data_IF_785480611535
#
_entry.id   IF_785480611535
#
_cell.length_a   1.000
_cell.length_b   1.000
_cell.length_c   1.000
_cell.angle_alpha   90.00
_cell.angle_beta   90.00
_cell.angle_gamma   90.00
#
_symmetry.space_group_name_H-M   'P 1'
#
loop_
_entity.id
_entity.type
_entity.pdbx_description
1 polymer ?
#
# COMPACT_ATOMS: atom_id res chain seq x y z
N UNK A 1 18.75 -10.12 50.42
CA UNK A 1 19.32 -9.14 50.61
C UNK A 1 20.93 -9.08 50.70
N UNK A 2 21.59 -8.86 50.08
CA UNK A 2 23.15 -8.54 50.69
C UNK A 2 23.71 -6.98 50.50
N UNK A 3 24.05 -6.92 51.71
CA UNK A 3 24.94 -5.96 51.86
C UNK A 3 26.25 -5.79 51.40
N UNK A 4 26.90 -5.03 50.46
CA UNK A 4 28.50 -4.65 50.61
C UNK A 4 29.31 -3.18 50.92
N UNK A 5 29.14 -3.17 52.01
CA UNK A 5 29.82 -1.94 52.59
C UNK A 5 30.88 -1.33 52.07
N UNK A 6 31.57 -1.95 51.29
CA UNK A 6 32.80 -1.65 50.63
C UNK A 6 33.12 -1.06 49.38
N UNK A 7 31.94 -1.34 48.98
CA UNK A 7 31.57 -0.99 47.58
C UNK A 7 30.18 -0.13 47.58
N UNK A 8 29.98 0.25 48.61
CA UNK A 8 28.33 0.54 48.70
C UNK A 8 27.10 0.09 47.97
N UNK A 9 27.12 -1.03 47.81
CA UNK A 9 26.71 -2.09 46.63
C UNK A 9 25.20 -3.00 47.99
N UNK A 10 24.27 -2.94 47.41
CA UNK A 10 23.13 -3.66 47.97
C UNK A 10 22.65 -4.42 46.87
N UNK A 11 22.46 -5.99 47.27
CA UNK A 11 22.39 -6.59 46.00
C UNK A 11 21.52 -7.54 46.35
N UNK A 12 19.84 -7.65 45.75
CA UNK A 12 18.94 -8.53 45.66
C UNK A 12 18.80 -9.43 45.03
N UNK A 13 19.08 -10.88 44.66
CA UNK A 13 18.63 -11.85 44.25
C UNK A 13 17.56 -12.58 44.50
N UNK A 14 16.56 -12.60 43.57
CA UNK A 14 15.30 -13.26 43.02
C UNK A 14 15.86 -15.00 43.27
N UNK A 15 15.07 -15.57 44.35
CA UNK A 15 14.98 -17.11 44.57
C UNK A 15 14.27 -17.72 43.20
N UNK A 16 15.38 -18.98 42.71
CA UNK A 16 14.57 -20.08 41.70
C UNK A 16 14.48 -18.71 40.43
N UNK A 17 13.58 -19.10 39.77
CA UNK A 17 13.55 -18.68 38.24
C UNK A 17 12.18 -17.32 38.50
N UNK A 18 12.95 -16.56 37.93
CA UNK A 18 12.21 -15.50 38.43
C UNK A 18 10.64 -15.14 37.38
N UNK A 19 9.70 -15.46 37.78
CA UNK A 19 8.39 -15.06 36.68
C UNK A 19 8.44 -13.49 35.74
N UNK A 20 7.81 -14.10 35.06
CA UNK A 20 7.75 -12.94 33.81
C UNK A 20 6.72 -12.16 34.30
N UNK A 21 6.76 -11.01 34.09
CA UNK A 21 5.95 -9.45 34.20
C UNK A 21 6.30 -8.47 34.99
N UNK A 22 6.08 -7.43 35.00
CA UNK A 22 6.60 -6.15 35.38
C UNK A 22 7.04 -6.32 36.79
N UNK A 23 7.96 -5.38 37.19
CA UNK A 23 8.41 -5.51 38.85
C UNK A 23 8.64 -4.40 39.02
N UNK A 24 7.86 -3.98 39.97
CA UNK A 24 7.93 -2.63 40.78
C UNK A 24 9.31 -2.74 41.89
N UNK A 25 10.27 -1.66 42.05
CA UNK A 25 10.74 -1.99 43.38
C UNK A 25 10.90 -0.13 43.92
N UNK A 26 11.09 0.32 44.92
CA UNK A 26 11.11 1.48 45.35
C UNK A 26 11.84 1.72 46.33
N UNK A 27 12.79 2.97 46.55
CA UNK A 27 13.95 3.14 47.18
C UNK A 27 14.05 4.20 47.90
N UNK A 28 13.77 4.04 49.35
CA UNK A 28 13.63 4.96 50.28
C UNK A 28 14.52 6.11 51.02
N UNK A 29 15.34 6.96 50.52
CA UNK A 29 16.32 7.67 51.13
C UNK A 29 15.86 8.81 51.86
N UNK A 30 16.62 9.25 53.13
CA UNK A 30 16.55 10.22 54.10
C UNK A 30 17.06 11.53 53.27
N UNK A 31 18.19 11.35 52.73
CA UNK A 31 19.09 12.17 51.80
C UNK A 31 18.83 12.17 49.92
N UNK A 32 19.51 13.67 49.78
CA UNK A 32 19.46 13.69 48.13
C UNK A 32 20.60 12.79 47.52
N UNK A 33 20.87 11.67 46.57
CA UNK A 33 21.64 11.26 46.34
C UNK A 33 21.48 10.24 45.01
N UNK A 34 22.18 10.27 44.18
CA UNK A 34 22.38 9.80 43.12
C UNK A 34 22.53 8.21 43.04
N UNK A 35 21.75 7.42 42.69
CA UNK A 35 21.78 5.98 42.69
C UNK A 35 21.73 5.31 41.48
N UNK A 36 22.73 4.56 41.45
CA UNK A 36 22.44 3.25 40.43
C UNK A 36 21.80 2.39 39.97
N UNK A 37 20.62 1.85 39.71
CA UNK A 37 20.14 0.60 39.85
C UNK A 37 20.30 -0.61 38.53
N UNK A 38 20.86 -1.65 38.89
CA UNK A 38 21.45 -2.44 37.87
C UNK A 38 20.31 -2.99 38.07
N UNK A 39 19.40 -3.72 37.13
CA UNK A 39 18.38 -4.95 37.27
C UNK A 39 19.42 -6.33 35.86
N UNK A 40 19.59 -7.62 36.58
CA UNK A 40 20.65 -7.97 35.63
C UNK A 40 19.52 -9.16 35.45
N UNK A 41 19.34 -10.36 34.09
CA UNK A 41 18.21 -11.54 34.18
C UNK A 41 19.16 -12.43 33.32
N UNK A 42 19.17 -13.56 33.43
CA UNK A 42 19.49 -14.53 32.88
C UNK A 42 18.23 -15.63 31.81
N UNK A 43 18.52 -16.07 31.15
CA UNK A 43 17.46 -17.31 30.06
C UNK A 43 16.63 -18.13 31.33
N UNK A 44 15.53 -18.27 31.41
CA UNK A 44 14.89 -19.48 32.50
C UNK A 44 15.27 -20.72 31.75
N UNK A 45 15.36 -21.03 30.41
CA UNK A 45 15.95 -22.20 29.39
C UNK A 45 17.35 -22.11 28.56
N UNK A 46 18.19 -22.92 29.16
CA UNK A 46 19.25 -22.73 27.81
C UNK A 46 19.30 -22.90 26.39
N UNK A 47 18.09 -23.51 26.15
CA UNK A 47 17.35 -23.40 24.72
C UNK A 47 16.97 -22.45 24.35
N UNK A 48 16.12 -21.55 25.22
CA UNK A 48 15.82 -20.07 24.79
C UNK A 48 16.61 -19.25 24.88
N UNK A 49 17.01 -18.60 23.97
CA UNK A 49 18.49 -17.59 24.43
C UNK A 49 17.38 -16.11 24.44
N UNK A 50 18.05 -15.09 25.02
CA UNK A 50 17.34 -13.84 25.27
C UNK A 50 17.07 -13.00 23.95
N UNK A 51 16.13 -12.06 23.94
CA UNK A 51 16.17 -10.92 23.56
C UNK A 51 16.96 -10.58 23.45
N UNK A 52 17.78 -9.62 22.48
CA UNK A 52 19.03 -9.01 22.25
C UNK A 52 19.09 -7.58 21.80
N UNK A 53 19.49 -6.85 22.65
CA UNK A 53 19.28 -5.47 21.96
C UNK A 53 20.83 -4.40 21.56
N UNK A 54 20.85 -4.40 20.69
CA UNK A 54 22.62 -3.84 20.32
C UNK A 54 22.31 -2.15 19.52
N UNK A 55 23.17 -1.08 20.88
CA UNK A 55 23.00 0.14 20.43
C UNK A 55 24.41 0.86 19.82
N UNK A 56 23.86 1.51 18.87
CA UNK A 56 25.30 2.29 18.64
C UNK A 56 24.88 3.35 17.50
N UNK A 57 25.61 4.59 17.79
CA UNK A 57 26.03 5.41 16.66
C UNK A 57 26.64 5.24 15.35
N UNK A 58 26.12 5.70 14.59
CA UNK A 58 27.38 6.31 12.77
C UNK A 58 28.50 6.58 12.96
N UNK A 59 28.76 7.24 14.16
CA UNK A 59 29.88 7.79 14.19
C UNK A 59 30.35 7.94 15.75
N UNK A 60 31.79 8.06 16.07
CA UNK A 60 31.86 8.41 17.79
C UNK A 60 32.16 9.77 17.82
N UNK A 61 32.42 10.46 16.92
CA UNK A 61 33.04 12.28 16.49
C UNK A 61 32.35 12.12 15.77
N UNK A 62 31.60 14.01 16.28
CA UNK A 62 31.16 14.62 15.13
C UNK A 62 31.80 16.26 15.21
N UNK A 63 32.02 16.81 14.11
CA UNK A 63 32.08 18.40 13.67
C UNK A 63 30.98 18.89 13.10
N UNK A 64 30.26 18.48 13.26
CA UNK A 64 29.00 19.30 13.07
C UNK A 64 28.00 18.68 11.53
N UNK A 65 29.70 18.71 10.72
CA UNK A 65 29.23 18.36 9.26
C UNK A 65 28.29 17.42 8.60
N UNK A 66 28.06 16.40 9.37
CA UNK A 66 27.57 14.64 8.77
C UNK A 66 26.37 15.03 9.79
N UNK A 67 25.34 14.17 9.60
CA UNK A 67 24.55 14.19 10.55
C UNK A 67 24.74 12.83 11.95
N UNK A 68 24.31 12.51 12.50
CA UNK A 68 24.27 11.39 13.83
C UNK A 68 23.37 10.92 13.65
N UNK A 69 23.37 9.76 13.65
CA UNK A 69 22.33 8.42 13.44
C UNK A 69 22.39 7.37 14.57
N UNK A 70 21.46 7.47 15.33
CA UNK A 70 21.20 6.23 16.23
C UNK A 70 20.48 5.07 15.60
N UNK A 71 21.18 3.99 15.86
CA UNK A 71 21.16 3.09 15.60
C UNK A 71 20.65 1.88 16.48
N UNK A 72 19.65 0.82 17.24
CA UNK A 72 18.81 0.38 17.75
C UNK A 72 18.49 -1.43 16.93
N UNK A 73 19.75 -2.30 16.98
CA UNK A 73 19.16 -3.70 16.57
C UNK A 73 18.74 -4.31 17.88
N UNK A 74 17.12 -5.27 17.46
CA UNK A 74 16.71 -6.03 18.44
C UNK A 74 16.54 -7.25 17.52
N UNK A 75 17.11 -8.11 18.26
CA UNK A 75 16.93 -9.44 17.93
C UNK A 75 16.59 -10.41 18.80
N UNK A 76 16.25 -12.08 18.10
CA UNK A 76 16.47 -13.36 19.21
C UNK A 76 16.87 -13.95 18.43
N UNK A 77 18.06 -14.59 18.74
CA UNK A 77 18.98 -15.35 17.55
C UNK A 77 19.22 -14.70 16.11
N UNK A 78 18.67 -15.27 14.78
CA UNK A 78 19.20 -14.80 13.61
C UNK A 78 17.66 -14.11 13.43
N UNK A 79 16.93 -13.97 14.01
CA UNK A 79 15.44 -13.71 14.07
C UNK A 79 15.44 -11.80 14.17
N UNK A 80 15.11 -10.91 13.23
CA UNK A 80 15.31 -9.42 13.81
C UNK A 80 13.69 -9.31 14.46
N UNK A 81 13.23 -8.58 15.65
CA UNK A 81 12.33 -8.73 16.31
C UNK A 81 11.55 -6.97 16.06
N UNK A 82 10.62 -6.61 15.37
CA UNK A 82 9.54 -5.57 15.06
C UNK A 82 8.64 -5.43 15.83
N UNK A 83 7.70 -4.36 15.25
CA UNK A 83 6.50 -3.68 15.85
C UNK A 83 6.95 -3.73 17.53
N UNK A 84 8.23 -2.97 18.09
CA UNK A 84 8.53 -2.99 19.75
C UNK A 84 8.63 -1.83 19.66
N UNK A 85 8.58 -0.84 20.52
CA UNK A 85 8.66 0.81 21.23
C UNK A 85 10.28 0.77 21.64
N UNK A 86 11.06 1.64 20.98
CA UNK A 86 11.97 1.72 21.01
C UNK A 86 12.62 3.31 21.08
N UNK A 87 13.10 3.49 22.53
CA UNK A 87 13.50 4.75 22.68
C UNK A 87 15.23 4.54 23.43
N UNK A 88 15.89 6.08 22.74
CA UNK A 88 17.18 6.39 22.78
C UNK A 88 17.18 7.25 23.81
N UNK A 89 18.16 7.52 24.91
CA UNK A 89 18.03 8.62 25.64
C UNK A 89 19.87 8.86 25.45
N UNK A 90 20.14 10.40 25.20
CA UNK A 90 21.10 10.57 25.17
C UNK A 90 21.04 11.91 25.85
N UNK A 91 22.65 11.55 26.83
CA UNK A 91 22.77 12.23 28.08
C UNK A 91 24.00 12.81 27.91
N UNK A 92 24.17 14.52 27.95
CA UNK A 92 25.61 14.68 27.91
C UNK A 92 26.15 14.85 29.14
N UNK A 93 27.55 15.51 28.99
CA UNK A 93 28.41 15.46 30.08
C UNK A 93 27.68 16.65 31.35
N UNK A 94 26.98 17.71 30.67
CA UNK A 94 26.41 18.08 31.95
C UNK A 94 24.73 17.74 32.27
N UNK A 95 25.04 16.86 32.35
CA UNK A 95 23.58 15.92 32.68
C UNK A 95 22.01 15.93 32.47
N UNK A 96 22.01 16.88 31.21
CA UNK A 96 20.65 16.98 30.22
C UNK A 96 20.68 15.88 29.74
N UNK A 97 19.30 15.43 29.65
CA UNK A 97 18.79 14.32 28.57
C UNK A 97 17.86 14.70 27.20
N UNK A 98 18.15 13.76 26.38
CA UNK A 98 17.37 13.89 25.64
C UNK A 98 16.55 12.54 25.33
N UNK A 99 15.45 12.36 25.17
CA UNK A 99 14.67 11.57 24.33
C UNK A 99 14.43 11.30 22.97
N UNK A 100 14.48 10.12 21.79
CA UNK A 100 14.08 10.52 20.79
C UNK A 100 13.81 8.80 20.69
N UNK A 101 12.44 8.86 19.75
CA UNK A 101 11.52 7.39 19.44
C UNK A 101 12.09 7.03 18.45
N UNK A 102 12.99 5.44 18.08
CA UNK A 102 13.66 5.08 16.88
C UNK A 102 12.58 4.39 16.34
N UNK A 103 12.85 4.37 14.99
CA UNK A 103 11.40 3.73 14.22
C UNK A 103 12.20 2.58 13.21
N UNK A 104 11.26 1.75 12.74
CA UNK A 104 11.44 1.27 12.27
C UNK A 104 10.83 0.92 10.74
N UNK A 105 10.71 2.50 10.19
CA UNK A 105 9.69 2.38 8.96
C UNK A 105 9.72 2.52 7.54
N UNK A 106 11.30 2.38 7.40
CA UNK A 106 11.97 2.67 6.04
C UNK A 106 12.19 3.56 5.56
N UNK A 107 11.84 4.79 6.60
CA UNK A 107 11.88 5.94 5.86
C UNK A 107 13.13 6.87 7.64
N UNK A 108 13.61 8.27 6.60
CA UNK A 108 14.63 8.57 7.40
C UNK A 108 15.96 8.20 7.38
N UNK A 109 16.62 7.89 8.56
CA UNK A 109 17.18 7.62 9.26
C UNK A 109 17.27 5.69 8.64
N UNK A 110 16.66 5.44 8.94
CA UNK A 110 16.25 3.74 8.49
C UNK A 110 15.95 3.43 7.33
N UNK A 111 16.50 2.57 6.92
CA UNK A 111 17.22 2.26 5.43
C UNK A 111 15.72 1.10 4.92
N UNK A 112 15.27 0.52 5.78
CA UNK A 112 14.82 -0.67 5.67
C UNK A 112 13.72 -1.12 6.33
N UNK A 113 12.16 -0.92 5.91
CA UNK A 113 10.71 -1.46 6.65
C UNK A 113 10.86 -2.68 7.76
N UNK A 114 10.46 -2.87 8.20
CA UNK A 114 10.17 -4.23 9.45
C UNK A 114 11.46 -5.10 9.35
N UNK A 115 12.89 -4.52 9.26
CA UNK A 115 13.68 -5.29 9.42
C UNK A 115 14.34 -5.66 10.66
N UNK A 116 14.38 -4.71 11.91
CA UNK A 116 14.15 -4.81 12.98
C UNK A 116 15.75 -4.45 13.83
N UNK A 117 15.83 -3.19 12.89
CA UNK A 117 17.14 -2.01 13.06
C UNK A 117 15.90 -0.63 13.18
N UNK A 118 16.32 -0.13 14.37
CA UNK A 118 15.27 1.33 14.56
C UNK A 118 16.25 2.12 14.37
N UNK A 119 15.79 3.28 13.87
CA UNK A 119 17.14 4.62 13.50
C UNK A 119 16.14 5.72 13.13
N UNK A 120 16.86 6.38 13.91
CA UNK A 120 16.47 7.95 13.92
C UNK A 120 17.77 9.14 13.59
N UNK A 121 17.72 10.39 13.16
CA UNK A 121 18.89 11.06 13.26
C UNK A 121 18.58 11.96 14.57
N UNK A 122 19.89 12.36 14.79
CA UNK A 122 19.89 13.09 16.18
C UNK A 122 20.42 14.68 16.07
N UNK A 123 19.43 15.63 16.28
CA UNK A 123 20.18 17.10 15.48
C UNK A 123 20.46 17.78 16.70
N UNK A 124 19.83 17.62 18.01
CA UNK A 124 19.44 18.14 18.62
C UNK A 124 20.85 18.35 19.88
N UNK A 125 21.88 18.29 18.84
CA UNK A 125 23.65 17.91 19.47
C UNK A 125 24.04 18.75 20.33
N UNK A 126 24.84 18.58 21.63
CA UNK A 126 25.64 19.33 22.23
C UNK A 126 26.72 19.31 22.52
N UNK A 127 27.73 20.33 22.28
CA UNK A 127 28.81 19.98 22.68
C UNK A 127 29.66 19.26 23.83
N UNK A 128 30.77 18.74 23.49
CA UNK A 128 31.36 17.56 24.65
C UNK A 128 31.02 16.46 24.31
N UNK A 129 31.34 15.52 25.19
CA UNK A 129 30.81 13.51 25.72
C UNK A 129 29.80 13.93 25.81
N UNK A 130 28.70 13.03 24.99
CA UNK A 130 27.73 12.45 25.47
C UNK A 130 27.55 10.87 25.62
N UNK A 131 26.34 10.35 26.00
CA UNK A 131 26.20 9.00 26.33
C UNK A 131 25.19 8.23 25.52
N UNK A 132 25.12 7.44 25.24
CA UNK A 132 23.69 6.58 24.38
C UNK A 132 23.02 5.41 25.15
N UNK A 133 22.22 5.59 25.93
CA UNK A 133 21.07 4.38 26.22
C UNK A 133 20.13 3.93 25.17
N UNK A 134 19.56 3.06 25.68
CA UNK A 134 18.11 2.78 24.42
C UNK A 134 17.49 1.65 25.19
N UNK A 135 16.53 2.09 25.29
CA UNK A 135 15.50 1.11 26.42
C UNK A 135 14.14 1.03 24.89
N UNK A 136 14.01 -0.99 24.89
CA UNK A 136 12.99 -1.22 23.78
C UNK A 136 11.98 -2.01 24.78
N UNK A 137 10.93 -2.04 24.39
CA UNK A 137 9.80 -2.80 25.70
C UNK A 137 8.93 -3.50 24.52
N UNK A 138 8.33 -4.59 24.47
CA UNK A 138 7.29 -4.46 24.25
C UNK A 138 6.00 -5.03 25.08
N UNK A 139 5.50 -4.09 25.29
CA UNK A 139 4.23 -3.70 26.43
C UNK A 139 2.81 -4.54 25.89
N UNK A 140 2.76 -3.89 24.97
CA UNK A 140 1.71 -4.12 23.92
C UNK A 140 1.31 -5.77 23.32
N UNK A 141 2.96 -6.30 23.07
CA UNK A 141 2.46 -7.69 22.55
C UNK A 141 2.32 -7.93 21.21
N UNK A 142 2.12 -6.55 20.73
CA UNK A 142 1.98 -6.54 19.14
C UNK A 142 3.94 -6.94 18.44
N UNK A 143 4.45 -7.05 19.00
CA UNK A 143 6.43 -7.43 18.55
C UNK A 143 6.14 -8.90 18.14
N UNK A 144 6.60 -9.09 16.89
CA UNK A 144 6.64 -10.03 16.05
C UNK A 144 8.13 -10.49 15.85
N UNK A 145 8.45 -11.57 15.06
CA UNK A 145 9.69 -11.94 14.37
C UNK A 145 9.24 -11.82 13.06
N UNK A 146 10.33 -10.86 12.17
CA UNK A 146 10.50 -11.07 10.79
C UNK A 146 10.49 -12.44 10.09
N UNK A 147 9.54 -12.40 9.24
CA UNK A 147 9.08 -13.67 8.44
C UNK A 147 10.72 -13.43 7.30
N UNK A 148 11.74 -15.05 7.60
CA UNK A 148 12.37 -14.87 6.80
C UNK A 148 11.97 -14.84 5.47
N UNK A 149 12.44 -13.59 4.64
CA UNK A 149 11.94 -13.53 3.24
C UNK A 149 12.83 -15.50 2.46
N UNK A 150 11.88 -16.05 2.20
CA UNK A 150 12.32 -17.11 1.62
C UNK A 150 12.26 -16.57 -0.15
N UNK A 151 13.48 -16.85 -0.58
CA UNK A 151 14.22 -16.21 -1.58
C UNK A 151 12.97 -16.05 -3.01
N UNK A 152 13.16 -14.58 -3.15
CA UNK A 152 12.85 -13.46 -3.37
C UNK A 152 12.64 -13.96 -5.12
N UNK A 153 11.86 -14.87 -5.47
CA UNK A 153 11.50 -14.39 -7.11
C UNK A 153 10.01 -13.74 -6.91
N UNK A 154 9.61 -12.97 -7.25
CA UNK A 154 8.67 -12.56 -7.78
C UNK A 154 7.64 -13.19 -8.35
N UNK A 155 6.16 -13.56 -7.65
CA UNK A 155 5.45 -14.50 -8.31
C UNK A 155 5.20 -13.61 -9.35
N UNK A 156 4.98 -14.14 -10.46
CA UNK A 156 4.56 -13.67 -11.89
C UNK A 156 3.39 -13.80 -11.89
N UNK A 157 2.59 -12.89 -12.19
CA UNK A 157 1.13 -13.13 -12.43
C UNK A 157 0.84 -14.05 -13.70
N UNK A 158 1.14 -13.74 -14.48
CA UNK A 158 0.78 -14.36 -15.74
C UNK A 158 2.21 -13.87 -16.76
N UNK A 159 2.16 -14.60 -18.32
CA UNK A 159 3.23 -14.28 -18.86
C UNK A 159 2.26 -14.53 -20.78
N UNK A 160 2.74 -13.47 -21.44
CA UNK A 160 2.69 -13.45 -22.53
C UNK A 160 2.54 -14.46 -23.60
N UNK A 161 1.43 -15.24 -24.16
CA UNK A 161 1.48 -16.34 -25.48
C UNK A 161 0.78 -15.49 -26.76
N UNK A 162 1.61 -15.41 -27.64
CA UNK A 162 0.38 -14.91 -29.07
C UNK A 162 0.02 -13.75 -28.58
N UNK A 163 0.25 -12.68 -28.05
CA UNK A 163 -0.41 -11.36 -27.62
C UNK A 163 -1.18 -11.61 -26.49
N UNK A 164 -1.94 -12.80 -25.82
CA UNK A 164 -2.78 -12.51 -24.80
C UNK A 164 -1.82 -13.43 -23.83
N UNK A 165 -2.68 -12.60 -22.73
CA UNK A 165 -1.92 -12.42 -21.01
C UNK A 165 -2.53 -13.92 -20.76
N UNK A 166 -1.44 -14.80 -20.22
CA UNK A 166 -2.03 -16.18 -19.58
C UNK A 166 -2.04 -16.15 -18.09
N UNK A 167 -3.19 -15.72 -17.11
CA UNK A 167 -2.76 -16.16 -15.76
C UNK A 167 -1.78 -16.85 -15.15
N UNK A 168 -1.27 -16.57 -14.33
CA UNK A 168 -0.72 -18.26 -13.48
C UNK A 168 -1.79 -18.43 -11.97
N UNK A 169 -1.66 -19.60 -11.70
CA UNK A 169 -2.15 -19.80 -10.13
C UNK A 169 -2.27 -19.15 -9.38
N UNK A 170 -3.28 -17.90 -8.09
CA UNK A 170 -3.21 -17.53 -7.26
C UNK A 170 -2.20 -18.06 -6.78
N UNK A 171 -1.07 -16.91 -6.08
CA UNK A 171 -0.23 -17.66 -5.12
C UNK A 171 -0.84 -18.46 -3.71
N UNK A 172 -0.39 -19.29 -3.75
CA UNK A 172 -0.59 -19.89 -2.24
C UNK A 172 -0.63 -19.18 -1.10
N UNK A 173 -1.57 -19.11 -0.40
CA UNK A 173 -1.27 -18.41 0.67
C UNK A 173 -0.22 -19.42 1.79
N UNK A 174 0.94 -18.52 1.91
CA UNK A 174 1.68 -19.09 2.95
C UNK A 174 1.08 -18.97 4.41
N UNK A 175 0.79 -19.94 4.94
CA UNK A 175 0.48 -19.37 6.40
C UNK A 175 1.69 -18.78 7.31
N UNK A 176 1.37 -17.08 7.44
CA UNK A 176 2.37 -16.32 8.50
C UNK A 176 1.86 -17.00 9.95
N UNK A 177 2.83 -18.06 9.95
CA UNK A 177 2.63 -18.28 11.53
C UNK A 177 3.86 -17.58 11.97
N UNK A 178 3.46 -16.00 12.58
CA UNK A 178 4.24 -15.52 13.35
C UNK A 178 4.37 -15.93 14.73
N UNK A 179 5.24 -15.72 15.36
CA UNK A 179 5.73 -16.49 16.50
C UNK A 179 5.65 -15.68 17.15
N UNK A 180 4.86 -15.69 18.24
CA UNK A 180 4.34 -14.13 18.77
C UNK A 180 5.63 -13.95 19.75
N UNK A 181 6.05 -12.79 20.06
CA UNK A 181 6.87 -12.62 21.27
C UNK A 181 6.68 -12.08 21.99
N UNK A 182 6.86 -12.65 23.46
CA UNK A 182 6.22 -12.76 24.66
C UNK A 182 6.64 -11.12 25.60
N UNK A 183 6.16 -10.56 26.07
CA UNK A 183 6.42 -8.76 26.70
C UNK A 183 7.50 -8.97 27.42
N UNK A 184 8.43 -8.16 27.29
CA UNK A 184 9.90 -7.85 27.35
C UNK A 184 9.83 -6.28 27.41
N UNK A 185 11.06 -6.01 28.59
CA UNK A 185 11.90 -5.07 28.55
C UNK A 185 13.64 -5.12 28.85
N UNK A 186 14.17 -4.31 27.61
CA UNK A 186 15.43 -4.46 27.21
C UNK A 186 15.71 -2.75 27.62
N UNK A 187 16.88 -3.06 28.75
CA UNK A 187 17.88 -1.63 28.13
C UNK A 187 19.32 -2.01 27.84
N UNK A 188 19.97 -1.64 27.29
CA UNK A 188 21.35 -1.84 26.68
C UNK A 188 21.80 -0.28 27.06
N UNK A 189 23.63 0.43 27.75
CA UNK A 189 24.22 1.30 27.19
C UNK A 189 25.10 0.98 25.85
N UNK A 190 24.74 2.22 25.18
CA UNK A 190 25.53 2.36 23.67
C UNK A 190 27.21 2.85 24.06
N UNK A 191 27.85 3.20 22.80
CA UNK A 191 28.64 3.68 23.14
C UNK A 191 28.50 5.10 23.77
N UNK A 192 30.14 6.11 24.10
CA UNK A 192 30.07 7.29 23.94
C UNK A 192 29.97 8.27 22.81
N UNK A 193 29.94 8.90 22.75
CA UNK A 193 30.04 9.82 21.18
C UNK A 193 30.70 11.16 21.92
N UNK A 194 31.16 12.16 20.67
CA UNK A 194 31.93 12.82 20.98
C UNK A 194 31.48 14.56 20.15
N UNK A 195 31.09 15.54 20.82
CA UNK A 195 30.56 16.54 19.35
C UNK A 195 31.01 17.83 19.55
N UNK A 196 31.60 18.43 18.47
CA UNK A 196 32.97 19.26 18.14
C UNK A 196 32.28 20.12 17.26
N UNK A 197 31.20 21.64 17.17
CA UNK A 197 31.23 22.33 16.19
C UNK A 197 31.30 23.38 16.39
N UNK A 198 32.23 24.32 15.71
CA UNK A 198 32.43 25.66 15.10
C UNK A 198 31.49 26.65 16.06
N UNK A 199 30.48 26.45 15.81
CA UNK A 199 29.13 27.63 16.04
C UNK A 199 28.50 26.92 17.73
N UNK A 200 27.88 28.42 17.88
CA UNK A 200 26.90 28.71 19.15
C UNK A 200 25.71 27.62 19.30
N UNK A 201 24.93 27.38 18.18
CA UNK A 201 24.23 26.47 18.08
C UNK A 201 24.42 24.82 16.57
N UNK A 202 23.81 23.64 17.51
CA UNK A 202 23.91 22.63 16.33
C UNK A 202 23.70 23.42 14.85
N UNK A 203 24.69 22.43 14.01
CA UNK A 203 23.90 22.70 12.61
C UNK A 203 22.82 22.13 11.85
N UNK A 204 21.81 22.91 11.43
CA UNK A 204 20.42 22.39 10.81
C UNK A 204 21.07 21.66 9.35
N UNK A 205 20.31 20.67 8.79
CA UNK A 205 20.05 20.02 8.50
C UNK A 205 18.99 20.22 7.17
N UNK A 206 19.19 20.25 5.79
CA UNK A 206 17.88 20.16 4.78
C UNK A 206 17.22 18.82 5.68
N UNK A 207 15.50 19.33 5.01
CA UNK A 207 14.52 17.77 5.30
C UNK A 207 14.91 16.40 4.23
N UNK A 208 15.04 15.14 5.17
CA UNK A 208 15.31 14.20 4.37
C UNK A 208 14.66 13.95 3.02
N UNK A 209 15.61 13.14 2.34
CA UNK A 209 14.64 12.66 0.98
C UNK A 209 13.93 11.05 1.30
N UNK A 210 12.74 11.68 0.62
CA UNK A 210 11.59 10.80 0.73
C UNK A 210 11.64 9.41 -0.76
N UNK A 211 11.53 8.51 0.53
CA UNK A 211 12.45 7.01 -0.46
C UNK A 211 11.30 6.11 -0.96
N UNK A 212 10.02 6.64 -0.86
CA UNK A 212 8.40 5.54 -0.10
C UNK A 212 7.45 6.23 -1.12
N UNK A 213 7.69 7.37 -1.56
CA UNK A 213 6.61 8.22 -2.50
C UNK A 213 6.19 6.96 -3.18
N UNK A 214 4.83 6.85 -3.47
CA UNK A 214 4.25 5.87 -4.21
C UNK A 214 2.62 7.02 -4.79
N UNK A 215 2.22 6.25 -6.03
CA UNK A 215 1.40 7.33 -6.97
C UNK A 215 -0.03 6.11 -7.65
N UNK A 216 -0.99 6.30 -7.25
CA UNK A 216 -2.24 5.43 -7.67
C UNK A 216 -2.81 6.18 -8.50
N UNK A 217 -3.40 5.78 -10.00
CA UNK A 217 -4.82 6.28 -9.99
C UNK A 217 -6.10 6.08 -9.37
N UNK A 218 -6.89 6.96 -9.09
CA UNK A 218 -8.38 6.59 -8.88
C UNK A 218 -9.16 7.10 -9.52
N UNK A 219 -9.67 6.53 -10.41
CA UNK A 219 -10.98 7.38 -11.37
C UNK A 219 -10.47 8.52 -12.01
N UNK A 220 -11.18 9.98 -11.45
CA UNK A 220 -10.47 10.86 -12.04
C UNK A 220 -9.36 11.80 -11.00
N UNK A 221 -8.64 10.98 -9.96
CA UNK A 221 -7.60 11.79 -9.42
C UNK A 221 -6.41 10.80 -9.21
N UNK A 222 -5.48 11.36 -9.04
CA UNK A 222 -4.42 10.69 -8.44
C UNK A 222 -3.84 10.83 -6.70
N UNK A 223 -3.75 9.42 -6.37
CA UNK A 223 -3.29 9.52 -5.12
C UNK A 223 -2.01 9.32 -4.72
N UNK A 224 -1.42 10.42 -4.16
CA UNK A 224 -0.02 10.32 -3.67
C UNK A 224 -0.03 10.05 -2.12
N UNK A 225 1.19 9.16 -1.69
CA UNK A 225 1.21 8.27 -0.25
C UNK A 225 2.59 8.63 -0.32
N UNK A 226 3.22 9.20 0.56
CA UNK A 226 4.68 9.14 1.41
C UNK A 226 4.72 8.70 2.90
N UNK A 227 6.02 8.77 3.49
CA UNK A 227 6.20 8.90 5.05
C UNK A 227 6.84 10.30 4.92
N UNK A 228 6.40 11.05 5.89
CA UNK A 228 6.51 12.70 5.73
C UNK A 228 8.16 13.13 6.41
N UNK A 229 9.12 13.80 5.87
CA UNK A 229 10.31 14.09 6.45
C UNK A 229 9.87 15.19 7.27
N UNK A 230 11.26 15.34 8.33
CA UNK A 230 11.09 16.59 9.22
C UNK A 230 11.80 18.24 8.38
N UNK A 231 11.79 19.11 9.15
CA UNK A 231 12.47 20.14 9.38
C UNK A 231 13.80 20.29 9.43
N UNK A 232 14.33 19.38 10.04
CA UNK A 232 16.03 18.89 9.96
C UNK A 232 15.92 17.33 10.15
N UNK A 233 16.25 16.43 9.05
CA UNK A 233 16.12 15.49 8.27
C UNK A 233 15.03 15.01 8.69
N UNK A 234 14.91 13.94 9.90
CA UNK A 234 13.92 13.11 9.96
C UNK A 234 13.24 14.16 11.38
N UNK A 235 13.45 14.82 11.75
CA UNK A 235 13.36 15.77 12.74
C UNK A 235 12.46 16.75 12.57
N UNK A 236 11.24 16.86 13.57
CA UNK A 236 10.12 18.04 13.31
C UNK A 236 9.57 18.19 12.29
N UNK A 237 8.76 19.12 11.40
CA UNK A 237 7.57 19.10 10.59
C UNK A 237 8.65 19.98 9.34
N UNK A 238 8.29 19.77 8.78
CA UNK A 238 8.70 20.40 6.95
C UNK A 238 7.84 21.60 7.00
N UNK A 239 8.57 22.92 6.21
CA UNK A 239 7.56 23.93 5.84
C UNK A 239 6.49 23.40 4.56
N UNK A 240 7.14 22.81 3.80
CA UNK A 240 6.41 22.76 2.31
C UNK A 240 7.08 21.52 1.53
N UNK A 241 5.87 20.90 0.55
CA UNK A 241 6.40 20.33 -0.49
C UNK A 241 6.44 21.05 -2.00
N UNK A 242 7.70 20.58 -2.71
CA UNK A 242 7.02 20.99 -4.16
C UNK A 242 6.97 19.51 -5.11
N UNK A 243 5.48 19.59 -5.03
CA UNK A 243 5.35 18.26 -6.64
C UNK A 243 5.82 18.52 -7.34
N UNK A 244 6.50 17.88 -8.51
CA UNK A 244 6.42 17.71 -9.70
C UNK A 244 5.77 16.32 -10.54
N UNK A 245 5.15 16.17 -11.45
CA UNK A 245 5.18 15.42 -12.77
C UNK A 245 5.50 15.50 -13.79
N UNK A 246 5.47 14.91 -14.72
CA UNK A 246 6.26 14.38 -16.03
C UNK A 246 5.18 13.32 -16.77
N UNK A 247 4.99 13.01 -18.22
CA UNK A 247 5.11 11.95 -19.14
C UNK A 247 6.33 11.26 -19.01
N UNK A 248 7.69 11.89 -19.09
CA UNK A 248 9.06 11.74 -19.35
C UNK A 248 9.43 11.74 -18.26
N UNK A 249 10.12 9.83 -17.19
CA UNK A 249 11.02 9.76 -16.24
C UNK A 249 12.01 10.38 -16.35
N UNK A 250 13.27 10.62 -17.76
CA UNK A 250 14.22 11.32 -17.44
C UNK A 250 13.89 12.48 -16.89
N UNK A 251 12.90 14.14 -17.91
CA UNK A 251 12.44 14.82 -17.18
C UNK A 251 12.32 15.41 -15.22
N UNK A 252 12.08 14.34 -14.74
CA UNK A 252 11.65 14.14 -12.82
C UNK A 252 13.67 14.09 -12.66
N UNK A 253 14.07 13.32 -13.26
CA UNK A 253 15.82 12.66 -12.87
C UNK A 253 16.05 14.27 -13.08
N UNK A 254 16.80 14.65 -14.46
CA UNK A 254 18.09 15.59 -14.66
C UNK A 254 16.95 16.80 -14.72
N UNK A 255 16.11 17.02 -14.99
CA UNK A 255 15.44 18.11 -14.93
C UNK A 255 14.58 18.25 -14.07
N UNK A 256 14.26 18.01 -12.72
CA UNK A 256 13.12 18.64 -11.83
C UNK A 256 12.17 19.62 -11.58
N UNK A 257 13.48 20.96 -12.10
CA UNK A 257 12.88 22.29 -12.18
C UNK A 257 11.92 22.48 -13.11
N UNK A 258 12.17 21.89 -14.13
CA UNK A 258 11.42 22.08 -15.81
C UNK A 258 10.39 21.28 -16.00
N UNK A 259 10.06 20.35 -14.60
CA UNK A 259 8.51 19.42 -14.88
C UNK A 259 7.44 20.25 -14.34
N UNK A 260 6.21 19.87 -14.83
CA UNK A 260 5.05 20.23 -14.32
C UNK A 260 4.65 20.26 -13.11
N UNK A 261 4.50 21.68 -12.56
CA UNK A 261 4.61 21.92 -10.79
C UNK A 261 2.68 21.47 -10.50
N UNK A 262 3.07 20.96 -9.16
CA UNK A 262 1.12 20.45 -8.95
C UNK A 262 0.92 21.84 -7.60
N UNK A 263 0.20 22.20 -7.76
CA UNK A 263 -0.27 23.23 -6.26
C UNK A 263 -0.61 22.64 -5.26
N UNK A 264 0.68 22.95 -4.37
CA UNK A 264 0.81 22.07 -2.89
C UNK A 264 0.44 23.56 -1.53
N UNK A 265 -0.60 24.54 -2.26
CA UNK A 265 -0.53 25.84 -1.54
C UNK A 265 -1.65 24.99 0.07
N UNK A 266 -2.66 24.23 -0.61
CA UNK A 266 -3.17 23.74 0.39
C UNK A 266 -2.43 22.38 1.45
N UNK A 267 -1.62 21.87 1.22
CA UNK A 267 -0.99 20.29 1.89
C UNK A 267 -0.08 21.07 2.62
N UNK A 268 -0.66 20.65 4.17
CA UNK A 268 0.34 20.90 5.13
C UNK A 268 0.87 20.08 5.45
N UNK A 269 2.71 19.62 5.56
CA UNK A 269 2.89 18.61 6.06
C UNK A 269 2.81 18.29 7.13
N UNK A 270 3.19 17.22 7.63
CA UNK A 270 2.80 16.51 9.06
C UNK A 270 4.16 16.64 9.96
N UNK A 271 4.07 15.91 11.00
CA UNK A 271 5.51 15.51 11.84
C UNK A 271 6.05 14.58 11.49
N UNK A 272 7.39 14.52 11.30
CA UNK A 272 8.17 13.66 10.58
C UNK A 272 8.34 11.85 11.16
N UNK A 273 7.85 11.73 9.83
CA UNK A 273 7.57 10.19 10.30
C UNK A 273 5.92 9.45 10.48
N UNK A 274 4.82 10.60 9.64
CA UNK A 274 3.97 10.21 9.72
C UNK A 274 3.73 9.98 8.50
N UNK A 275 2.60 8.97 8.00
CA UNK A 275 2.12 8.40 6.32
C UNK A 275 1.26 9.53 6.00
N UNK A 276 1.32 10.36 4.95
CA UNK A 276 0.50 11.26 4.15
C UNK A 276 0.34 10.66 3.16
N UNK A 277 -1.11 11.28 2.84
CA UNK A 277 -1.71 11.13 1.49
C UNK A 277 -2.75 11.59 0.80
N UNK A 278 -2.36 12.46 -0.02
CA UNK A 278 -3.03 13.68 -0.90
C UNK A 278 -3.42 12.97 -2.22
N UNK A 279 -4.72 13.12 -2.49
CA UNK A 279 -5.63 13.00 -3.66
C UNK A 279 -5.75 14.12 -4.51
N UNK A 280 -5.12 14.08 -6.11
CA UNK A 280 -4.83 15.71 -6.42
C UNK A 280 -5.72 15.35 -7.90
N UNK A 281 -7.42 15.81 -8.45
CA UNK A 281 -7.89 15.50 -9.79
C UNK A 281 -6.76 15.69 -10.83
N UNK A 282 -7.75 15.30 -11.92
CA UNK A 282 -7.19 15.24 -12.90
C UNK A 282 -8.50 15.75 -13.82
N UNK A 283 -8.05 16.90 -14.46
CA UNK A 283 -9.80 17.99 -15.21
C UNK A 283 -10.03 17.11 -16.14
N UNK A 284 -10.78 16.03 -16.39
CA UNK A 284 -11.51 15.28 -17.41
C UNK A 284 -13.12 15.19 -16.95
N UNK A 285 -14.15 14.85 -17.87
CA UNK A 285 -14.82 14.19 -18.09
C UNK A 285 -15.03 12.79 -18.09
N UNK A 286 -15.80 11.85 -17.21
CA UNK A 286 -15.28 10.06 -17.20
C UNK A 286 -16.69 10.56 -18.59
N UNK A 287 -16.35 10.12 -19.85
CA UNK A 287 -17.57 9.32 -20.67
C UNK A 287 -17.44 7.68 -20.39
N UNK A 288 -19.03 7.59 -19.77
CA UNK A 288 -19.08 6.14 -19.27
C UNK A 288 -18.39 5.40 -17.83
N UNK A 289 -19.32 5.74 -16.61
CA UNK A 289 -18.80 5.41 -15.47
C UNK A 289 -19.42 4.16 -14.58
N UNK A 290 -19.07 4.27 -13.72
CA UNK A 290 -18.97 3.00 -12.55
C UNK A 290 -18.49 3.41 -11.25
N UNK A 291 -19.12 4.35 -10.26
CA UNK A 291 -18.60 4.80 -9.36
C UNK A 291 -18.59 3.53 -8.22
N UNK A 292 -17.40 3.24 -7.68
CA UNK A 292 -16.83 2.66 -6.25
C UNK A 292 -16.47 2.99 -4.94
N UNK A 293 -16.88 3.56 -3.89
CA UNK A 293 -16.56 3.94 -2.78
C UNK A 293 -15.31 2.96 -2.71
N UNK A 294 -14.05 3.46 -2.19
CA UNK A 294 -13.45 2.73 -0.96
C UNK A 294 -13.50 3.43 0.48
N UNK A 295 -13.59 2.96 1.48
CA UNK A 295 -12.87 3.20 2.37
C UNK A 295 -12.29 4.42 3.36
N UNK A 296 -12.78 5.39 3.77
CA UNK A 296 -11.43 6.19 3.84
C UNK A 296 -10.45 6.18 5.59
N UNK A 297 -9.58 5.72 5.52
CA UNK A 297 -8.45 6.53 6.50
C UNK A 297 -8.52 7.64 6.33
N UNK A 298 -7.79 8.55 7.24
CA UNK A 298 -7.53 9.94 6.99
C UNK A 298 -6.93 10.67 5.52
N UNK A 299 -7.58 10.60 4.31
CA UNK A 299 -6.89 11.20 3.56
C UNK A 299 -7.63 12.64 3.48
N UNK A 300 -6.51 13.73 3.35
CA UNK A 300 -6.77 15.28 3.02
C UNK A 300 -6.95 15.24 1.38
N UNK A 301 -8.46 15.52 1.51
CA UNK A 301 -8.58 15.60 -0.03
C UNK A 301 -8.14 16.92 -0.62
N UNK A 302 -7.43 17.12 -1.19
CA UNK A 302 -6.69 18.25 -1.85
C UNK A 302 -6.88 18.81 -3.40
N UNK A 303 -7.97 18.93 -3.96
CA UNK A 303 -8.54 18.77 -5.74
C UNK A 303 -7.92 20.01 -5.79
N UNK A 304 -7.34 19.68 -6.57
CA UNK A 304 -6.43 20.73 -7.95
C UNK A 304 -6.61 20.01 -8.69
N UNK A 305 -6.55 20.71 -10.66
CA UNK A 305 -7.16 20.57 -11.73
C UNK A 305 -5.75 20.55 -12.80
N UNK A 306 -5.30 19.10 -13.09
CA UNK A 306 -4.31 18.46 -13.90
C UNK A 306 -4.96 18.87 -15.44
N UNK A 307 -5.17 19.81 -15.83
CA UNK A 307 -5.93 20.11 -17.10
C UNK A 307 -5.46 19.06 -18.18
N UNK A 308 -5.15 17.93 -18.84
CA UNK A 308 -4.88 17.43 -19.85
C UNK A 308 -5.78 16.28 -19.97
N UNK A 309 -5.90 14.98 -21.46
CA UNK A 309 -6.40 14.35 -21.58
C UNK A 309 -5.47 13.08 -21.19
N UNK A 310 -5.82 12.35 -20.09
CA UNK A 310 -5.05 11.14 -19.94
C UNK A 310 -5.74 9.58 -21.27
N UNK A 311 -4.97 9.03 -22.14
CA UNK A 311 -5.78 8.06 -22.66
C UNK A 311 -5.09 6.89 -21.85
N UNK A 312 -5.59 5.70 -22.74
CA UNK A 312 -5.52 4.31 -22.37
C UNK A 312 -4.25 3.95 -22.37
N UNK A 313 -3.15 3.57 -21.62
CA UNK A 313 -1.73 3.44 -21.41
C UNK A 313 -1.52 4.63 -21.11
N UNK A 314 -1.54 5.68 -21.09
CA UNK A 314 -0.85 6.77 -20.38
C UNK A 314 0.03 6.31 -18.66
N UNK A 315 1.07 6.71 -18.71
CA UNK A 315 1.80 6.63 -17.24
C UNK A 315 2.19 8.06 -17.03
N UNK A 316 1.84 8.23 -15.96
CA UNK A 316 2.65 9.62 -15.49
C UNK A 316 3.53 9.07 -14.21
N UNK A 317 4.77 10.33 -14.05
CA UNK A 317 5.47 10.50 -13.09
C UNK A 317 5.67 11.22 -12.35
N UNK A 318 5.84 11.12 -10.94
CA UNK A 318 5.83 11.95 -9.98
C UNK A 318 6.99 12.02 -8.58
N UNK A 319 7.52 12.81 -8.53
CA UNK A 319 8.88 13.42 -8.06
C UNK A 319 8.33 14.35 -6.42
N UNK A 320 8.75 14.35 -5.42
CA UNK A 320 8.87 15.45 -4.06
C UNK A 320 10.19 15.96 -3.90
N UNK A 321 9.82 17.21 -3.85
CA UNK A 321 10.98 18.20 -2.59
C UNK A 321 10.32 18.58 -1.47
N UNK A 322 10.79 18.53 -0.28
CA UNK A 322 10.36 19.04 1.23
C UNK A 322 11.45 20.31 0.93
N UNK A 323 10.87 21.09 1.92
CA UNK A 323 11.43 22.25 2.03
C UNK A 323 11.52 22.86 3.78
N UNK A 324 12.21 23.20 4.22
CA UNK A 324 12.83 23.96 5.59
C UNK A 324 12.22 25.19 5.69
N UNK A 325 12.38 25.74 6.90
CA UNK A 325 11.86 27.07 7.47
C UNK A 325 12.93 28.14 6.88
N UNK A 326 14.39 27.45 6.45
CA UNK A 326 15.55 28.29 5.90
C UNK A 326 15.44 28.26 4.07
N UNK A 327 13.95 28.06 3.57
CA UNK A 327 14.27 27.54 2.57
C UNK A 327 15.18 26.39 1.38
N UNK A 328 15.84 25.47 2.49
CA UNK A 328 16.56 24.33 2.03
C UNK A 328 15.77 23.49 1.47
N UNK A 329 16.08 22.98 0.10
CA UNK A 329 15.44 22.17 -0.40
C UNK A 329 16.10 20.23 -0.03
N UNK A 330 15.26 19.46 0.27
CA UNK A 330 15.72 18.20 0.14
C UNK A 330 16.06 17.76 -0.92
N UNK A 331 17.11 16.48 -1.15
CA UNK A 331 17.12 15.81 -2.37
C UNK A 331 15.57 15.74 -3.07
N UNK A 332 15.50 15.05 -4.35
CA UNK A 332 14.38 15.15 -5.26
C UNK A 332 13.74 13.55 -4.57
N UNK A 333 12.81 13.06 -4.61
CA UNK A 333 12.08 11.70 -4.00
C UNK A 333 12.54 10.48 -4.83
N UNK A 334 12.51 9.19 -4.65
CA UNK A 334 12.00 8.05 -5.66
C UNK A 334 11.02 8.69 -6.33
N UNK A 335 11.30 8.61 -7.45
CA UNK A 335 9.97 9.06 -9.00
C UNK A 335 8.68 7.85 -8.52
N UNK A 336 7.64 8.21 -8.38
CA UNK A 336 6.65 7.32 -8.27
C UNK A 336 6.32 7.31 -9.26
N UNK A 337 5.66 5.89 -10.37
CA UNK A 337 4.77 5.59 -11.54
C UNK A 337 3.48 5.56 -11.00
N UNK A 338 1.98 6.26 -11.98
CA UNK A 338 1.19 5.76 -12.08
C UNK A 338 0.43 5.33 -13.32
N UNK A 339 -0.07 4.26 -13.83
CA UNK A 339 -0.57 4.57 -15.42
C UNK A 339 -2.09 3.86 -15.54
N UNK A 340 -2.78 3.98 -16.04
CA UNK A 340 -4.44 3.79 -16.35
C UNK A 340 -4.27 2.70 -17.53
N UNK A 341 -4.84 1.88 -17.20
CA UNK A 341 -4.98 0.32 -18.01
C UNK A 341 -6.32 0.02 -17.83
N UNK A 342 -7.12 0.74 -18.75
CA UNK A 342 -8.47 -0.14 -19.19
C UNK A 342 -8.18 -1.34 -19.39
N UNK A 343 -9.21 -2.36 -18.84
CA UNK A 343 -9.13 -3.66 -19.47
C UNK A 343 -10.04 -3.38 -20.98
N UNK A 344 -9.63 -4.21 -21.87
CA UNK A 344 -9.69 -4.88 -23.16
C UNK A 344 -11.41 -4.51 -23.11
N UNK A 345 -12.22 -3.90 -24.28
CA UNK A 345 -13.53 -5.20 -24.16
C UNK A 345 -13.98 -6.07 -24.38
N UNK A 346 -14.89 -6.71 -23.37
CA UNK A 346 -14.84 -8.24 -23.50
C UNK A 346 -15.58 -8.51 -24.52
N UNK A 347 -15.10 -9.33 -25.77
CA UNK A 347 -14.76 -9.31 -27.20
C UNK A 347 -16.50 -9.94 -26.98
N UNK A 348 -17.20 -8.92 -27.86
CA UNK A 348 -18.69 -9.16 -28.06
C UNK A 348 -19.00 -10.65 -28.29
N UNK A 349 -20.08 -11.18 -27.42
CA UNK A 349 -19.91 -12.84 -27.73
C UNK A 349 -19.80 -13.14 -28.94
N UNK A 350 -19.18 -13.96 -29.77
CA UNK A 350 -19.63 -14.40 -30.92
C UNK A 350 -21.22 -14.39 -31.63
N UNK A 351 -21.34 -13.71 -32.39
CA UNK A 351 -23.30 -14.06 -32.56
C UNK A 351 -22.46 -14.79 -34.06
N UNK A 352 -22.59 -16.47 -33.01
CA UNK A 352 -22.66 -17.42 -34.74
C UNK A 352 -23.63 -17.20 -35.62
N UNK A 353 -23.58 -16.31 -36.82
CA UNK A 353 -24.18 -16.24 -37.45
C UNK A 353 -24.43 -17.79 -38.18
N UNK A 354 -23.88 -19.00 -38.26
CA UNK A 354 -24.63 -19.89 -38.02
C UNK A 354 -25.92 -20.30 -37.59
N UNK A 355 -26.05 -20.00 -36.21
CA UNK A 355 -27.25 -20.56 -35.75
C UNK A 355 -28.38 -19.74 -35.96
N UNK A 356 -28.48 -18.27 -36.16
CA UNK A 356 -29.88 -17.59 -36.94
C UNK A 356 -30.02 -18.24 -38.49
N UNK A 357 -29.32 -18.87 -39.19
CA UNK A 357 -29.29 -19.22 -40.65
C UNK A 357 -30.45 -20.74 -39.94
N UNK A 358 -30.10 -21.36 -39.34
CA UNK A 358 -30.49 -22.84 -39.16
C UNK A 358 -31.58 -22.58 -38.52
N UNK A 359 -32.17 -21.95 -37.51
CA UNK A 359 -33.35 -21.62 -37.13
C UNK A 359 -34.38 -20.56 -38.16
N UNK A 360 -34.07 -19.86 -38.96
CA UNK A 360 -34.80 -19.42 -40.44
C UNK A 360 -35.30 -20.47 -41.34
N UNK A 361 -34.34 -21.21 -41.63
CA UNK A 361 -34.45 -22.55 -42.69
C UNK A 361 -34.89 -23.51 -41.62
N UNK A 362 -34.98 -23.87 -40.46
CA UNK A 362 -35.79 -24.57 -39.61
C UNK A 362 -38.08 -23.69 -39.51
N UNK A 363 -37.45 -23.08 -39.58
CA UNK A 363 -38.89 -21.60 -39.34
C UNK A 363 -39.75 -22.25 -40.77
N UNK A 364 -39.11 -21.88 -42.11
CA UNK A 364 -39.15 -22.22 -43.05
C UNK A 364 -40.21 -23.46 -43.15
N UNK A 365 -39.21 -24.49 -43.24
CA UNK A 365 -39.93 -25.90 -43.23
C UNK A 365 -40.97 -26.32 -42.52
N UNK A 366 -41.02 -25.62 -41.74
CA UNK A 366 -42.20 -25.82 -40.51
C UNK A 366 -43.48 -25.08 -41.56
N UNK A 367 -43.31 -23.94 -41.64
CA UNK A 367 -44.41 -22.88 -42.62
C UNK A 367 -45.00 -23.83 -43.61
N UNK A 368 -43.82 -24.68 -44.43
CA UNK A 368 -44.17 -25.40 -45.57
C UNK A 368 -44.83 -26.22 -45.15
N UNK A 369 -44.45 -27.31 -44.45
CA UNK A 369 -45.36 -28.41 -43.95
C UNK A 369 -46.57 -28.08 -43.47
N UNK A 370 -46.73 -26.95 -42.61
CA UNK A 370 -47.92 -26.61 -42.32
C UNK A 370 -49.28 -26.66 -43.39
N UNK A 371 -48.15 -25.31 -44.37
CA UNK A 371 -49.59 -25.18 -45.95
C UNK A 371 -49.87 -26.44 -46.60
N UNK A 372 -48.57 -27.62 -46.76
CA UNK A 372 -48.98 -28.65 -47.44
C UNK A 372 -49.89 -30.01 -46.41
N UNK A 373 -49.97 -29.82 -44.74
CA UNK A 373 -50.91 -30.25 -44.22
C UNK A 373 -52.30 -29.82 -44.56
N UNK A 374 -52.51 -28.50 -44.42
CA UNK A 374 -53.82 -27.83 -44.96
C UNK A 374 -54.42 -27.83 -45.77
N UNK A 375 -53.49 -28.04 -46.98
CA UNK A 375 -53.95 -28.31 -48.92
C UNK A 375 -54.26 -29.81 -48.45
N UNK A 376 -53.63 -30.82 -47.93
CA UNK A 376 -54.19 -32.26 -47.94
C UNK A 376 -55.52 -32.09 -47.15
N UNK A 377 -55.73 -31.33 -45.86
CA UNK A 377 -57.02 -31.85 -45.45
C UNK A 377 -58.30 -31.29 -46.06
N UNK A 378 -57.93 -30.20 -46.77
CA UNK A 378 -58.64 -29.29 -48.16
C UNK A 378 -58.81 -30.54 -49.08
N UNK A 379 -58.11 -30.87 -49.56
CA UNK A 379 -58.26 -31.68 -51.04
C UNK A 379 -59.13 -32.89 -50.16
N UNK A 380 -58.35 -33.12 -48.94
CA UNK A 380 -59.44 -34.93 -48.69
C UNK A 380 -60.79 -34.83 -48.32
N UNK A 381 -61.01 -33.24 -47.66
CA UNK A 381 -62.85 -32.48 -47.59
C UNK A 381 -63.29 -32.81 -49.01
N UNK A 382 -62.46 -31.99 -49.95
CA UNK A 382 -63.24 -31.74 -50.99
C UNK A 382 -63.37 -33.07 -51.86
N UNK A 383 -62.47 -34.25 -51.61
CA UNK A 383 -63.00 -35.52 -52.43
C UNK A 383 -64.29 -36.17 -51.49
N UNK A 384 -64.33 -36.04 -50.09
CA UNK A 384 -65.20 -36.35 -49.53
C UNK A 384 -66.62 -35.76 -49.91
N UNK A 385 -66.44 -34.87 -50.15
CA UNK A 385 -68.04 -34.06 -51.20
C UNK A 385 -68.27 -34.67 -51.91
N UNK A 386 -67.35 -34.75 -53.13
CA UNK A 386 -67.89 -35.58 -54.94
C UNK A 386 -67.57 -37.05 -53.98
N UNK A 387 -67.65 -37.39 -53.43
CA UNK A 387 -68.18 -38.94 -52.78
C UNK A 387 -69.69 -38.64 -52.76
N UNK A 388 -70.07 -37.40 -52.30
CA UNK A 388 -71.58 -37.53 -51.61
C UNK A 388 -72.36 -37.65 -52.77
N UNK A 389 -72.00 -35.68 -53.54
CA UNK A 389 -72.93 -35.82 -54.99
C UNK A 389 -73.20 -36.86 -55.92
N UNK A 390 -72.00 -38.16 -55.63
CA UNK A 390 -72.84 -39.01 -56.91
C UNK A 390 -73.81 -39.36 -56.69
N UNK A 391 -74.40 -39.42 -55.50
CA UNK A 391 -75.03 -40.87 -54.79
C UNK A 391 -76.96 -40.21 -54.89
N UNK A 392 -77.16 -39.08 -55.72
CA UNK A 392 -78.08 -38.27 -55.65
C UNK A 392 -78.29 -37.77 -57.17
N UNK A 393 -79.11 -38.78 -58.00
CA UNK A 393 -79.20 -38.10 -59.33
C UNK A 393 -80.32 -39.46 -59.76
N UNK A 394 -81.25 -38.36 -59.74
CA UNK A 394 -83.08 -39.12 -60.20
C UNK A 394 -83.64 -37.94 -61.17
N UNK A 395 -83.61 -38.10 -62.71
CA UNK A 395 -84.19 -37.41 -63.37
C UNK A 395 -85.73 -36.34 -62.95
N UNK A 396 -86.00 -35.23 -64.06
CA UNK A 396 -86.81 -34.64 -64.26
C UNK A 396 -86.30 -34.11 -66.03
N UNK A 397 -87.12 -34.72 -66.93
CA UNK A 397 -86.96 -34.70 -68.11
C UNK A 397 -88.15 -33.44 -68.41
N UNK A 398 -87.23 -32.51 -69.64
CA UNK A 398 -88.24 -31.80 -71.26
C UNK A 398 -89.09 -30.82 -70.97
N UNK A 399 -89.14 -29.74 -70.99
CA UNK A 399 -89.71 -29.47 -72.91
C UNK A 399 -89.21 -27.73 -73.37
N UNK A 400 -88.80 -27.94 -74.30
CA UNK A 400 -88.37 -26.78 -74.98
C UNK A 400 -89.60 -26.68 -76.54
N UNK A 401 -89.59 -25.73 -76.92
CA UNK A 401 -88.99 -25.22 -78.14
C UNK A 401 -89.67 -23.70 -78.40
N UNK A 402 -88.28 -23.14 -79.62
CA UNK A 402 -89.03 -22.01 -80.22
C UNK A 402 -89.23 -20.87 -80.23
N UNK A 403 -88.76 -19.57 -80.80
CA UNK A 403 -87.80 -19.56 -81.66
C UNK A 403 -87.62 -17.90 -82.46
N UNK A 404 -86.24 -17.43 -82.90
CA UNK A 404 -85.87 -16.48 -83.85
C UNK A 404 -86.68 -15.26 -83.58
N UNK A 405 -85.63 -14.01 -83.62
CA UNK A 405 -85.37 -13.41 -84.83
C UNK A 405 -83.86 -12.24 -84.74
N UNK A 406 -82.72 -12.60 -85.35
CA UNK A 406 -82.35 -11.43 -86.38
C UNK A 406 -83.06 -10.49 -86.44
N UNK A 407 -82.83 -9.80 -86.61
CA UNK A 407 -82.53 -8.55 -87.46
C UNK A 407 -81.97 -6.94 -87.18
N UNK A 408 -81.22 -6.44 -88.14
CA UNK A 408 -80.63 -4.74 -87.16
C UNK A 408 -81.12 -3.94 -87.74
N UNK A 409 -81.18 -2.56 -86.68
CA UNK A 409 -80.84 -1.90 -87.15
C UNK A 409 -80.01 -0.98 -86.31
#
# INVERSE_FOLDING_TARGET
MRHYEAAKTVTLKVPGTAQPGDWKYSIQTTISQSLTVTATSQAARADVPPIVVKAHMNQQFSDGTKPLIVFAEVSQNYKSVIKTEVWATLESESGSAQELQLLDNGAGADAFRDDGIYSRYFTQMKKGRSSLKVRVKNLDGQARFTFQKRGGAPYVPGYVVNGVVELNPPKPPVSEESLEVGRFTRTVTGESFEVAFTGTTPPNFPPNRITDLSAEIQEDSVLLSWTAPGEDLDQGTAKSYEIRWSYDLQMLRENFSNAHVVNTAAVSPLEAGSVEQHSFNLSFTIQNGTTLFFAAGSVEQHSFNLSFTIQNGTTLFFAVQSEDEQNAKSETSNIAQASKILPDPTPSAISNPGLNLTVLVISLCVITMVICFVGAVITRAARRRKSFDISNNWELTIWNPTTLEHFLK
#
